data_IF_114355832144
#
_entry.id   IF_114355832144
#
_cell.length_a   1.000
_cell.length_b   1.000
_cell.length_c   1.000
_cell.angle_alpha   90.00
_cell.angle_beta   90.00
_cell.angle_gamma   90.00
#
_symmetry.space_group_name_H-M   'P 1'
#
loop_
_entity.id
_entity.type
_entity.pdbx_description
1 polymer ?
#
# COMPACT_ATOMS: atom_id res chain seq x y z
N UNK A 1 -30.46 27.24 -12.14
CA UNK A 1 -30.00 25.29 -12.07
C UNK A 1 -31.45 24.73 -11.77
N UNK A 2 -31.86 23.99 -12.83
CA UNK A 2 -33.14 23.01 -12.13
C UNK A 2 -32.55 22.45 -11.21
N UNK A 3 -33.70 21.55 -10.45
CA UNK A 3 -33.00 20.53 -9.24
C UNK A 3 -32.91 19.08 -10.00
N UNK A 4 -33.31 18.92 -11.09
CA UNK A 4 -33.16 17.49 -11.93
C UNK A 4 -31.76 17.85 -12.73
N UNK A 5 -31.54 19.35 -13.47
CA UNK A 5 -30.04 19.48 -13.98
C UNK A 5 -28.95 19.17 -12.68
N UNK A 6 -28.85 20.17 -12.20
CA UNK A 6 -28.26 19.59 -10.71
C UNK A 6 -27.79 18.22 -10.21
N UNK A 7 -28.79 17.00 -10.25
CA UNK A 7 -28.79 16.03 -9.59
C UNK A 7 -28.06 15.06 -11.01
N UNK A 8 -28.65 15.54 -12.33
CA UNK A 8 -27.33 14.67 -13.10
C UNK A 8 -25.78 15.08 -13.16
N UNK A 9 -25.53 16.36 -13.11
CA UNK A 9 -24.25 16.43 -12.72
C UNK A 9 -23.67 16.26 -12.21
N UNK A 10 -24.07 16.15 -10.37
CA UNK A 10 -23.60 15.40 -9.59
C UNK A 10 -23.21 13.90 -9.19
N UNK A 11 -24.33 13.03 -10.84
CA UNK A 11 -24.38 11.80 -10.65
C UNK A 11 -23.20 11.56 -11.58
N UNK A 12 -22.82 12.49 -13.15
CA UNK A 12 -21.94 12.23 -13.95
C UNK A 12 -20.68 12.55 -13.09
N UNK A 13 -20.97 13.48 -12.28
CA UNK A 13 -19.28 13.57 -11.39
C UNK A 13 -18.65 12.45 -10.40
N UNK A 14 -19.94 11.96 -9.74
CA UNK A 14 -20.01 10.84 -8.72
C UNK A 14 -19.52 9.38 -9.55
N UNK A 15 -19.69 9.79 -10.57
CA UNK A 15 -19.51 7.81 -11.80
C UNK A 15 -17.90 8.19 -11.68
N UNK A 16 -17.46 9.30 -12.31
CA UNK A 16 -16.01 9.58 -12.46
C UNK A 16 -14.94 9.53 -11.50
N UNK A 17 -15.52 10.12 -10.46
CA UNK A 17 -14.87 10.06 -8.94
C UNK A 17 -14.70 8.72 -8.69
N UNK A 18 -16.18 8.04 -8.56
CA UNK A 18 -15.64 6.65 -8.61
C UNK A 18 -15.01 5.65 -9.07
N UNK A 19 -15.01 5.74 -10.59
CA UNK A 19 -13.84 5.21 -11.77
C UNK A 19 -12.30 5.68 -10.94
N UNK A 20 -12.26 7.12 -10.84
CA UNK A 20 -11.01 7.44 -10.42
C UNK A 20 -10.56 6.40 -8.92
N UNK A 21 -11.52 6.56 -8.00
CA UNK A 21 -11.28 5.74 -6.86
C UNK A 21 -10.63 4.03 -7.15
N UNK A 22 -11.51 3.54 -7.96
CA UNK A 22 -11.20 2.21 -8.41
C UNK A 22 -10.03 1.78 -9.37
N UNK A 23 -9.40 2.98 -9.72
CA UNK A 23 -8.08 3.19 -10.50
C UNK A 23 -7.34 3.13 -9.23
N UNK A 24 -7.01 4.16 -8.02
CA UNK A 24 -6.47 3.66 -7.48
C UNK A 24 -6.13 2.86 -6.18
N UNK A 25 -7.67 2.07 -5.85
CA UNK A 25 -7.36 0.89 -5.54
C UNK A 25 -6.82 -0.32 -5.81
N UNK A 26 -6.88 -0.63 -7.62
CA UNK A 26 -6.21 -1.35 -7.93
C UNK A 26 -4.71 -1.17 -8.29
N UNK A 27 -3.82 0.37 -8.39
CA UNK A 27 -2.94 0.30 -8.27
C UNK A 27 -2.68 -0.24 -6.51
N UNK A 28 -2.87 0.51 -5.76
CA UNK A 28 -2.26 0.08 -4.43
C UNK A 28 -2.19 -1.38 -4.06
N UNK A 29 -3.27 -2.18 -4.66
CA UNK A 29 -3.06 -3.84 -4.39
C UNK A 29 -2.17 -4.26 -5.16
N UNK A 30 -1.78 -3.50 -6.64
CA UNK A 30 -0.51 -3.99 -7.53
C UNK A 30 0.75 -3.73 -6.39
N UNK A 31 0.94 -2.20 -6.18
CA UNK A 31 1.95 -2.25 -5.59
C UNK A 31 1.99 -2.88 -4.06
N UNK A 32 1.14 -3.13 -3.33
CA UNK A 32 0.92 -4.23 -2.27
C UNK A 32 2.01 -5.51 -2.57
N UNK A 33 1.53 -5.95 -3.99
CA UNK A 33 2.34 -7.27 -4.55
C UNK A 33 3.53 -7.03 -4.47
N UNK A 34 3.86 -5.91 -5.14
CA UNK A 34 5.43 -5.90 -5.87
C UNK A 34 6.46 -5.81 -4.41
N UNK A 35 5.78 -5.01 -3.34
CA UNK A 35 6.14 -4.74 -2.17
C UNK A 35 6.52 -6.35 -1.49
N UNK A 36 5.86 -6.67 -0.97
CA UNK A 36 5.37 -8.30 -0.77
C UNK A 36 6.53 -8.98 -1.29
N UNK A 37 6.94 -9.38 -2.92
CA UNK A 37 7.96 -9.79 -3.73
C UNK A 37 9.18 -9.01 -3.43
N UNK A 38 9.48 -7.78 -3.19
CA UNK A 38 10.67 -7.67 -2.79
C UNK A 38 11.44 -7.29 -1.02
N UNK A 39 10.15 -7.61 -0.52
CA UNK A 39 10.47 -8.19 0.63
C UNK A 39 11.10 -9.45 1.06
N UNK A 40 10.55 -10.50 -0.02
CA UNK A 40 10.60 -11.95 -0.13
C UNK A 40 12.08 -11.95 -0.58
N UNK A 41 12.33 -10.77 -1.62
CA UNK A 41 13.82 -10.57 -2.18
C UNK A 41 14.80 -10.28 -1.08
N UNK A 42 14.67 -9.52 -0.42
CA UNK A 42 15.45 -9.01 0.49
C UNK A 42 15.35 -9.59 1.59
N UNK A 43 14.26 -10.74 2.42
CA UNK A 43 14.94 -11.87 3.22
C UNK A 43 15.69 -12.83 2.67
N UNK A 44 15.44 -12.93 1.54
CA UNK A 44 16.33 -14.10 0.82
C UNK A 44 17.56 -13.70 0.78
N UNK A 45 18.00 -12.65 0.51
CA UNK A 45 19.70 -11.35 0.68
C UNK A 45 20.39 -12.25 1.74
N UNK A 46 19.33 -12.02 2.66
CA UNK A 46 19.53 -11.80 4.17
C UNK A 46 19.24 -12.83 5.30
N UNK A 47 18.91 -13.93 4.37
CA UNK A 47 18.71 -15.25 5.63
C UNK A 47 19.83 -15.94 4.39
N UNK A 48 20.26 -15.78 3.19
CA UNK A 48 21.07 -17.06 2.60
C UNK A 48 22.51 -16.55 2.72
N UNK A 49 22.72 -17.47 2.94
CA UNK A 49 24.62 -17.52 3.05
C UNK A 49 25.07 -17.29 1.93
N UNK A 50 26.38 -16.73 1.78
CA UNK A 50 27.00 -15.59 0.88
C UNK A 50 27.08 -16.86 -0.30
N UNK A 51 26.77 -18.32 -0.49
CA UNK A 51 26.69 -19.05 -1.08
C UNK A 51 25.46 -18.87 -2.75
N UNK A 52 24.38 -17.62 -1.98
CA UNK A 52 23.43 -17.69 -3.40
C UNK A 52 24.33 -17.02 -4.12
N UNK A 53 24.65 -15.71 -4.13
CA UNK A 53 25.56 -14.41 -4.72
C UNK A 53 27.00 -15.46 -5.57
N UNK A 54 27.53 -16.47 -4.89
CA UNK A 54 28.43 -17.17 -5.97
C UNK A 54 27.48 -18.42 -6.48
N UNK A 55 26.36 -18.66 -6.19
CA UNK A 55 25.47 -19.33 -7.40
C UNK A 55 25.10 -18.73 -8.59
N UNK A 56 24.75 -17.75 -8.81
CA UNK A 56 24.51 -16.76 -9.10
C UNK A 56 25.74 -15.99 -10.11
N UNK A 57 26.90 -15.48 -9.64
CA UNK A 57 27.78 -15.24 -10.24
C UNK A 57 28.62 -16.89 -10.98
N UNK A 58 28.19 -17.44 -10.42
CA UNK A 58 28.99 -19.30 -10.91
C UNK A 58 28.06 -19.04 -12.38
N UNK A 59 26.92 -18.97 -12.42
CA UNK A 59 26.00 -19.44 -13.55
C UNK A 59 25.99 -18.33 -14.45
N UNK A 60 26.21 -16.40 -14.26
CA UNK A 60 26.45 -16.08 -14.84
C UNK A 60 27.78 -16.38 -15.90
N UNK A 61 29.04 -16.57 -15.12
CA UNK A 61 30.09 -16.95 -15.86
C UNK A 61 29.91 -18.24 -16.67
N UNK A 62 29.07 -19.25 -16.40
CA UNK A 62 28.95 -20.23 -17.46
C UNK A 62 28.22 -19.87 -18.35
N UNK A 63 27.38 -18.94 -18.40
CA UNK A 63 26.85 -18.49 -19.61
C UNK A 63 27.41 -17.16 -20.70
N UNK A 64 28.07 -16.70 -19.51
CA UNK A 64 28.55 -14.87 -20.74
C UNK A 64 30.95 -15.31 -20.77
N UNK A 65 31.04 -16.54 -20.22
CA UNK A 65 32.80 -17.33 -19.77
C UNK A 65 33.04 -15.90 -18.84
N UNK A 66 34.29 -16.61 -18.38
CA UNK A 66 35.07 -16.16 -17.03
C UNK A 66 36.19 -14.71 -17.08
N UNK A 67 36.15 -13.96 -18.46
CA UNK A 67 35.61 -12.81 -18.48
C UNK A 67 34.69 -11.44 -18.12
N UNK A 68 33.22 -12.81 -17.60
CA UNK A 68 32.31 -11.80 -17.05
C UNK A 68 32.91 -10.72 -15.87
N UNK A 69 32.18 -10.00 -15.70
CA UNK A 69 32.32 -8.57 -14.54
C UNK A 69 31.36 -9.50 -13.51
N UNK A 70 32.30 -9.78 -12.27
CA UNK A 70 31.17 -10.51 -11.29
C UNK A 70 30.04 -9.13 -10.67
N UNK A 71 29.37 -9.48 -10.12
CA UNK A 71 28.06 -8.62 -9.45
C UNK A 71 28.26 -8.51 -8.34
N UNK A 72 28.63 -7.12 -8.00
CA UNK A 72 28.34 -6.92 -6.60
C UNK A 72 27.07 -6.59 -5.54
N UNK A 73 26.61 -7.80 -5.24
CA UNK A 73 25.52 -8.02 -4.44
C UNK A 73 24.77 -7.15 -3.85
N UNK A 74 26.28 -5.92 -2.83
CA UNK A 74 26.09 -5.18 -1.86
C UNK A 74 25.30 -4.05 -2.50
N UNK A 75 25.72 -3.31 -3.58
CA UNK A 75 24.98 -2.37 -4.22
C UNK A 75 24.02 -2.68 -4.62
N UNK A 76 23.36 -3.95 -5.02
CA UNK A 76 22.31 -4.57 -5.85
C UNK A 76 21.23 -4.62 -4.78
N UNK A 77 21.59 -4.79 -3.46
CA UNK A 77 20.54 -5.05 -2.16
C UNK A 77 20.01 -3.80 -1.91
N UNK A 78 21.32 -2.75 -1.65
CA UNK A 78 21.23 -1.52 -1.61
C UNK A 78 20.06 -0.55 -2.69
N UNK A 79 20.23 -0.78 -3.83
CA UNK A 79 19.20 -0.39 -4.91
C UNK A 79 17.61 -1.13 -4.87
N UNK A 80 17.45 -2.50 -4.14
CA UNK A 80 16.48 -3.24 -3.69
C UNK A 80 15.94 -2.53 -3.20
N UNK A 81 16.68 -2.21 -1.84
CA UNK A 81 15.90 -1.42 -0.68
C UNK A 81 15.25 0.29 -0.79
N UNK A 82 16.24 0.40 -1.82
CA UNK A 82 15.73 1.89 -2.57
C UNK A 82 14.64 2.15 -3.00
N UNK A 83 14.61 0.60 -3.99
CA UNK A 83 13.50 0.85 -4.93
C UNK A 83 12.11 0.27 -3.86
N UNK A 84 12.32 -0.68 -3.05
CA UNK A 84 11.43 -0.79 -1.45
C UNK A 84 10.86 0.57 -0.81
N UNK A 85 11.53 1.73 -0.36
CA UNK A 85 11.32 2.99 -0.14
C UNK A 85 10.14 3.77 -1.05
N UNK A 86 10.45 3.83 -2.46
CA UNK A 86 9.90 4.54 -3.24
C UNK A 86 8.73 3.56 -3.43
N UNK A 87 8.43 2.11 -3.28
CA UNK A 87 7.14 1.26 -3.94
C UNK A 87 6.34 2.09 -2.26
N UNK A 88 6.74 1.76 -1.03
CA UNK A 88 6.32 2.02 -0.02
C UNK A 88 5.59 3.42 -0.29
N UNK A 89 6.39 4.83 -0.46
CA UNK A 89 6.00 5.88 -0.10
C UNK A 89 4.65 6.12 -1.13
N UNK A 90 4.63 5.50 -2.70
CA UNK A 90 3.78 5.37 -3.90
C UNK A 90 2.60 4.47 -3.11
N UNK A 91 2.87 3.70 -2.36
CA UNK A 91 1.33 2.53 -1.74
C UNK A 91 0.76 2.85 -0.66
N UNK A 92 1.48 4.07 0.26
CA UNK A 92 0.92 5.08 1.41
C UNK A 92 0.37 6.26 0.73
N UNK A 93 0.56 7.08 -0.10
CA UNK A 93 -0.08 8.25 -1.01
C UNK A 93 -1.32 7.51 -1.57
N UNK A 94 -1.22 6.34 -2.47
CA UNK A 94 -2.55 5.78 -3.33
C UNK A 94 -3.56 5.59 -1.85
N UNK A 95 -3.16 4.74 -0.91
CA UNK A 95 -4.07 4.45 0.31
C UNK A 95 -4.71 6.03 0.82
N UNK A 96 -4.17 6.92 1.28
CA UNK A 96 -4.26 8.06 1.49
C UNK A 96 -5.31 8.40 0.58
N UNK A 97 -5.28 8.86 -0.77
CA UNK A 97 -5.94 9.38 -1.74
C UNK A 97 -7.23 8.62 -1.81
N UNK A 98 -7.25 7.05 -1.96
CA UNK A 98 -8.13 5.91 -1.79
C UNK A 98 -9.29 6.76 -0.70
N UNK A 99 -8.46 6.94 0.94
CA UNK A 99 -9.16 6.57 2.26
C UNK A 99 -10.24 8.58 1.95
N UNK A 100 -9.47 9.74 1.37
CA UNK A 100 -10.04 11.12 1.62
C UNK A 100 -11.12 10.52 0.32
N UNK A 101 -10.71 10.34 -0.91
CA UNK A 101 -11.73 9.75 -1.82
C UNK A 101 -13.30 9.34 -1.30
N UNK A 102 -13.13 8.75 -0.71
CA UNK A 102 -14.06 8.05 -0.41
C UNK A 102 -14.98 8.65 0.81
N UNK A 103 -14.72 9.50 1.44
CA UNK A 103 -14.89 10.38 2.62
C UNK A 103 -15.70 11.41 1.32
N UNK A 104 -15.27 12.12 0.47
CA UNK A 104 -15.72 12.49 -0.99
C UNK A 104 -17.23 12.79 -1.34
N UNK A 105 -17.25 11.14 -1.01
CA UNK A 105 -17.83 10.16 -2.52
C UNK A 105 -19.19 10.19 -1.20
N UNK A 106 -18.92 9.56 -0.12
CA UNK A 106 -20.14 9.91 0.81
C UNK A 106 -20.51 11.35 0.57
N UNK A 107 -19.92 12.39 0.70
CA UNK A 107 -20.41 13.54 0.94
C UNK A 107 -21.22 14.14 -0.71
N UNK A 108 -21.03 13.40 -1.56
CA UNK A 108 -21.68 13.44 -3.29
C UNK A 108 -23.36 13.22 -3.27
N UNK A 109 -22.92 11.60 -2.17
CA UNK A 109 -24.16 10.31 -2.59
C UNK A 109 -24.99 11.60 -1.58
N UNK A 110 -24.56 12.65 -0.58
CA UNK A 110 -26.01 13.00 0.34
C UNK A 110 -26.32 14.18 -0.43
N UNK A 111 -25.82 15.03 -1.23
CA UNK A 111 -26.16 15.60 -2.24
C UNK A 111 -27.17 15.45 -3.05
N UNK A 112 -26.73 14.47 -3.66
CA UNK A 112 -27.54 13.93 -4.70
C UNK A 112 -28.85 13.08 -3.85
N UNK A 113 -29.27 12.32 -3.09
CA UNK A 113 -30.37 12.37 -2.25
C UNK A 113 -30.94 13.59 -1.97
N UNK A 114 -30.42 14.80 -1.66
CA UNK A 114 -30.70 16.04 -0.66
C UNK A 114 -31.60 16.25 -2.07
N UNK A 115 -30.79 16.40 -3.62
CA UNK A 115 -31.44 16.96 -4.37
C UNK A 115 -32.53 16.63 -5.11
N UNK A 116 -32.82 14.97 -5.12
CA UNK A 116 -33.31 14.13 -5.59
C UNK A 116 -35.03 13.97 -4.32
N UNK A 117 -34.36 14.69 -3.15
CA UNK A 117 -35.01 13.86 -2.32
C UNK A 117 -35.68 12.48 -2.03
N UNK A 118 -34.83 12.24 -1.83
CA UNK A 118 -34.78 9.99 -1.45
C UNK A 118 -33.96 9.57 -1.78
N UNK A 119 -33.13 8.51 -1.01
CA UNK A 119 -32.56 7.48 -0.49
C UNK A 119 -31.90 6.77 -2.12
N UNK A 120 -31.51 7.49 -3.35
CA UNK A 120 -31.64 6.68 -5.13
C UNK A 120 -30.33 6.24 -5.03
N UNK A 121 -29.53 7.00 -4.60
CA UNK A 121 -27.70 6.64 -4.71
C UNK A 121 -27.21 7.05 -3.12
N UNK A 122 -27.83 5.85 -2.66
CA UNK A 122 -26.49 5.00 -1.74
C UNK A 122 -25.89 3.90 -2.50
N UNK A 123 -24.70 4.02 -2.25
CA UNK A 123 -23.31 3.09 -2.58
C UNK A 123 -24.04 2.01 -2.45
N UNK A 124 -23.66 0.75 -2.89
CA UNK A 124 -23.02 -0.48 -1.62
C UNK A 124 -22.95 0.19 -0.69
N UNK A 125 -23.50 1.23 0.28
CA UNK A 125 -23.00 2.04 1.12
C UNK A 125 -23.58 1.58 2.49
N UNK A 126 -24.44 1.16 2.21
CA UNK A 126 -25.23 0.31 2.98
C UNK A 126 -25.75 -1.03 3.08
N UNK A 127 -24.62 -1.80 2.01
CA UNK A 127 -24.67 -3.33 2.21
C UNK A 127 -23.67 -3.40 3.36
N UNK A 128 -22.79 -2.96 3.91
CA UNK A 128 -21.91 -2.82 4.81
C UNK A 128 -22.65 -2.70 6.56
N UNK A 129 -23.70 -2.39 6.23
CA UNK A 129 -24.92 -2.26 7.61
C UNK A 129 -25.80 -3.76 7.25
N UNK A 130 -25.77 -4.74 6.17
CA UNK A 130 -26.59 -5.90 5.75
C UNK A 130 -25.74 -7.04 6.06
N UNK A 131 -26.48 -7.65 6.82
CA UNK A 131 -26.01 -9.65 6.21
C UNK A 131 -25.60 -9.83 4.96
N UNK A 132 -27.03 -9.74 4.42
CA UNK A 132 -27.43 -10.07 3.44
C UNK A 132 -28.17 -9.32 1.71
N UNK A 133 -26.93 -7.98 1.74
CA UNK A 133 -27.14 -6.84 1.12
C UNK A 133 -28.32 -5.48 0.88
N UNK A 134 -29.27 -5.95 1.57
CA UNK A 134 -30.43 -4.76 1.82
C UNK A 134 -30.60 -4.10 3.55
N UNK A 135 -30.49 -2.51 3.29
CA UNK A 135 -30.54 -2.58 4.51
C UNK A 135 -31.43 -2.56 5.32
N UNK A 136 -30.84 -2.61 6.75
CA UNK A 136 -31.95 -3.10 7.70
C UNK A 136 -31.70 -1.63 8.77
N UNK A 137 -31.59 -0.57 8.63
CA UNK A 137 -31.70 0.47 9.48
C UNK A 137 -31.19 0.84 10.77
N UNK A 138 -30.73 -0.49 11.35
CA UNK A 138 -30.01 -0.84 12.46
C UNK A 138 -28.34 0.24 12.42
N UNK A 139 -27.75 0.66 11.37
CA UNK A 139 -26.44 1.50 11.25
C UNK A 139 -25.33 0.92 11.94
N UNK A 140 -25.60 -0.40 12.07
CA UNK A 140 -24.29 -1.32 13.24
C UNK A 140 -23.72 -1.94 11.75
N UNK A 141 -22.63 -1.81 11.51
CA UNK A 141 -21.51 -2.58 10.72
C UNK A 141 -21.50 -4.07 10.64
N UNK A 142 -22.14 -5.09 9.67
CA UNK A 142 -22.71 -6.20 9.67
C UNK A 142 -21.96 -6.68 8.16
N UNK A 143 -20.54 -6.01 8.05
CA UNK A 143 -19.54 -6.71 7.52
C UNK A 143 -18.90 -7.98 7.78
N UNK A 144 -19.28 -9.44 7.16
CA UNK A 144 -18.32 -10.43 7.57
C UNK A 144 -16.80 -9.95 8.02
N UNK A 145 -16.83 -10.67 9.00
CA UNK A 145 -15.40 -11.18 9.90
C UNK A 145 -14.21 -10.72 9.27
N UNK A 146 -14.31 -11.57 8.14
CA UNK A 146 -13.12 -11.48 6.97
C UNK A 146 -12.99 -10.42 6.46
N UNK A 147 -13.55 -9.50 6.37
CA UNK A 147 -13.81 -8.28 5.47
C UNK A 147 -13.02 -7.29 6.64
N UNK A 148 -13.39 -7.69 7.95
CA UNK A 148 -13.12 -6.42 8.63
C UNK A 148 -11.49 -6.65 9.46
N UNK A 149 -10.82 -8.47 9.26
CA UNK A 149 -9.98 -7.96 9.29
C UNK A 149 -8.68 -8.04 8.37
N UNK A 150 -9.71 -8.17 7.17
CA UNK A 150 -8.37 -7.82 6.10
C UNK A 150 -7.98 -6.23 6.29
N UNK A 151 -9.11 -4.67 6.46
CA UNK A 151 -8.84 -3.75 6.65
C UNK A 151 -7.23 -3.75 7.86
N UNK A 152 -7.56 -4.23 8.61
CA UNK A 152 -6.70 -4.23 9.96
C UNK A 152 -5.29 -4.68 9.37
N UNK A 153 -5.47 -5.91 8.46
CA UNK A 153 -3.73 -6.11 8.20
C UNK A 153 -3.20 -5.49 7.17
N UNK A 154 -4.12 -4.79 6.17
CA UNK A 154 -2.99 -3.98 5.33
C UNK A 154 -2.83 -2.44 6.10
N UNK A 155 -3.63 -2.48 7.21
CA UNK A 155 -3.48 -1.02 7.86
C UNK A 155 -2.03 -0.86 8.76
N UNK A 156 -2.07 -2.01 9.45
CA UNK A 156 -1.27 -2.20 10.28
C UNK A 156 -0.06 -3.21 10.72
N UNK A 157 -0.28 -4.42 10.05
CA UNK A 157 0.67 -5.84 10.06
C UNK A 157 1.61 -5.55 8.99
N UNK A 158 1.13 -4.85 7.76
CA UNK A 158 2.22 -4.67 6.43
C UNK A 158 3.11 -3.19 6.94
N UNK A 159 2.89 -2.20 7.64
CA UNK A 159 3.71 -1.20 8.09
C UNK A 159 4.67 -2.21 9.37
N UNK A 160 3.70 -2.62 10.08
CA UNK A 160 4.58 -3.30 11.52
C UNK A 160 5.56 -4.29 10.87
N UNK A 161 5.44 -5.25 9.93
CA UNK A 161 6.21 -6.28 9.60
C UNK A 161 7.57 -5.61 8.69
N UNK A 162 7.40 -4.36 8.15
CA UNK A 162 8.35 -3.55 7.19
C UNK A 162 9.06 -2.91 8.14
N UNK A 163 8.67 -2.53 9.46
CA UNK A 163 9.30 -1.93 10.80
C UNK A 163 10.16 -3.26 11.09
N UNK A 164 9.99 -3.71 11.40
CA UNK A 164 10.56 -4.70 11.98
C UNK A 164 11.98 -5.22 11.03
N UNK A 165 11.63 -5.67 9.67
CA UNK A 165 12.90 -5.88 8.84
C UNK A 165 13.56 -5.19 8.85
N UNK A 166 13.32 -3.68 8.46
CA UNK A 166 14.16 -2.65 8.20
C UNK A 166 15.25 -2.52 9.85
N UNK A 167 14.49 -2.57 10.93
CA UNK A 167 14.97 -2.35 12.35
C UNK A 167 15.78 -3.88 12.17
N UNK A 168 15.75 -4.96 12.12
CA UNK A 168 16.41 -6.22 11.76
C UNK A 168 17.54 -5.89 11.16
N UNK A 169 17.72 -5.37 9.55
CA UNK A 169 18.15 -5.10 9.10
C UNK A 169 19.54 -4.41 9.77
N UNK A 170 19.25 -3.12 9.86
CA UNK A 170 20.01 -2.01 10.75
C UNK A 170 20.78 -2.65 11.66
N UNK A 171 20.56 -3.50 12.42
CA UNK A 171 20.93 -3.98 13.65
C UNK A 171 21.74 -5.17 13.34
N UNK A 172 21.69 -5.63 11.74
CA UNK A 172 22.92 -6.91 11.51
C UNK A 172 23.77 -5.67 10.76
N UNK A 173 23.72 -4.75 10.30
CA UNK A 173 25.00 -4.11 9.58
C UNK A 173 25.11 -2.98 10.43
N UNK A 174 25.18 -3.29 12.14
CA UNK A 174 25.59 -2.25 13.06
C UNK A 174 27.06 -2.82 13.63
N UNK A 175 28.06 -2.03 13.95
CA UNK A 175 28.42 -0.24 13.18
C UNK A 175 28.85 -0.39 11.64
N UNK A 176 28.05 0.27 10.99
CA UNK A 176 27.91 0.49 9.51
C UNK A 176 29.59 1.48 9.12
N UNK A 177 30.68 0.06 8.66
CA UNK A 177 32.07 0.32 8.47
C UNK A 177 31.75 0.51 6.45
N UNK A 178 31.16 -0.04 6.11
CA UNK A 178 31.22 0.27 4.55
C UNK A 178 30.32 1.38 4.40
N UNK A 179 30.01 2.07 2.79
CA UNK A 179 29.23 3.18 2.29
C UNK A 179 28.03 2.98 1.96
N UNK A 180 28.01 0.76 1.55
CA UNK A 180 26.95 0.72 1.43
C UNK A 180 26.10 0.42 2.35
N UNK A 181 26.35 -0.13 3.50
CA UNK A 181 25.80 -0.18 5.07
C UNK A 181 25.39 1.04 5.63
N UNK A 182 26.06 2.21 5.67
CA UNK A 182 25.46 3.46 5.79
C UNK A 182 24.59 4.04 4.85
N UNK A 183 24.45 4.05 3.89
CA UNK A 183 23.15 4.15 2.53
C UNK A 183 21.80 3.42 2.98
N UNK A 184 22.40 1.94 3.32
CA UNK A 184 21.07 1.17 3.45
C UNK A 184 20.62 1.71 4.82
N UNK A 185 21.41 1.95 5.40
CA UNK A 185 20.80 2.58 7.12
C UNK A 185 19.79 3.81 7.48
N UNK A 186 20.58 4.61 6.66
CA UNK A 186 19.40 6.28 5.92
C UNK A 186 18.40 5.90 5.02
N UNK A 187 18.29 4.49 4.01
CA UNK A 187 16.78 4.68 4.15
C UNK A 187 16.28 4.02 4.74
N UNK A 188 16.58 2.84 5.16
CA UNK A 188 15.98 2.02 6.35
C UNK A 188 15.07 3.20 7.68
N UNK A 189 15.70 4.02 8.18
CA UNK A 189 15.21 5.14 8.57
C UNK A 189 14.03 6.01 8.07
N UNK A 190 14.17 6.20 6.70
CA UNK A 190 13.63 6.79 5.95
C UNK A 190 12.00 5.90 6.11
N UNK A 191 12.42 4.42 5.47
CA UNK A 191 10.98 4.01 5.46
C UNK A 191 10.41 3.47 6.92
N UNK A 192 11.14 3.78 8.06
CA UNK A 192 10.59 3.65 9.45
C UNK A 192 9.72 4.95 9.82
N UNK A 193 10.37 6.04 9.02
CA UNK A 193 9.88 7.49 8.98
C UNK A 193 8.42 7.71 8.22
N UNK A 194 8.28 7.01 7.32
CA UNK A 194 7.21 7.17 6.40
C UNK A 194 6.15 5.73 7.13
N UNK A 195 6.42 4.67 7.58
CA UNK A 195 5.70 4.15 8.35
C UNK A 195 5.07 4.71 9.77
N UNK A 196 5.52 5.34 10.57
CA UNK A 196 5.13 6.02 11.50
C UNK A 196 4.16 7.04 11.12
N UNK A 197 4.60 8.01 10.03
CA UNK A 197 3.70 8.91 9.25
C UNK A 197 2.20 8.67 8.49
N UNK A 198 2.64 7.41 8.06
CA UNK A 198 1.47 6.61 7.89
C UNK A 198 0.61 6.11 8.59
N UNK A 199 1.01 5.39 10.02
CA UNK A 199 0.19 4.98 10.86
C UNK A 199 -0.93 5.94 11.90
N UNK A 200 0.22 7.19 11.86
CA UNK A 200 -0.16 8.35 12.93
C UNK A 200 -1.52 8.86 12.14
N UNK A 201 -0.90 9.17 10.81
CA UNK A 201 -2.04 10.02 9.71
C UNK A 201 -3.40 8.75 9.89
N UNK A 202 -2.85 7.43 10.27
CA UNK A 202 -4.51 6.46 10.18
C UNK A 202 -5.25 6.58 11.43
N UNK A 203 -4.37 6.45 12.48
CA UNK A 203 -4.80 6.91 13.98
C UNK A 203 -5.86 8.09 14.41
N UNK A 204 -5.42 9.39 13.86
CA UNK A 204 -5.79 10.55 13.65
C UNK A 204 -6.30 10.78 12.53
N UNK A 205 -7.62 10.46 12.04
CA UNK A 205 -8.56 10.01 10.59
C UNK A 205 -10.01 10.30 11.56
N UNK A 206 -10.07 11.71 12.06
CA UNK A 206 -11.40 11.94 12.68
C UNK A 206 -11.74 13.10 11.03
#
# INVERSE_FOLDING_TARGET
MNKEKRAELLLDHYKDTFQNILNHLRMRNRLFIYILALLAVIALDMFSDATFAQWVNALIRKNLGDSAVPLDFEVIGSAVLFLLLTLIIEYYKRSITVDRQYRYLTNLENQICEAMDGDFVTREGKSYFSKTGIYEGNGADHRPGYLKTVGILYTYLVPVILTLFVLFRIVTDFPPTKVTAIFNTVIGLLIVYYNVMYVVWVRFRK
#
